data_IF_880078602181
#
_entry.id   IF_880078602181
#
_cell.length_a   1.000
_cell.length_b   1.000
_cell.length_c   1.000
_cell.angle_alpha   90.00
_cell.angle_beta   90.00
_cell.angle_gamma   90.00
#
_symmetry.space_group_name_H-M   'P 1'
#
loop_
_entity.id
_entity.type
_entity.pdbx_description
1 polymer ?
#
# COMPACT_ATOMS: atom_id res chain seq x y z
N UNK A 1 -18.02 -7.47 40.18
CA UNK A 1 -17.83 -8.91 40.13
C UNK A 1 -16.24 -9.37 39.28
N UNK A 2 -15.55 -9.70 39.33
CA UNK A 2 -14.54 -10.32 38.44
C UNK A 2 -15.48 -11.75 37.97
N UNK A 3 -15.55 -12.28 36.84
CA UNK A 3 -15.62 -13.10 36.26
C UNK A 3 -14.39 -14.18 36.01
N UNK A 4 -14.32 -14.97 36.74
CA UNK A 4 -12.73 -16.07 36.64
C UNK A 4 -13.34 -17.03 35.83
N UNK A 5 -12.34 -16.78 34.76
CA UNK A 5 -12.73 -17.90 33.51
C UNK A 5 -11.52 -18.72 33.61
N UNK A 6 -12.29 -19.78 33.97
CA UNK A 6 -11.54 -21.14 33.95
C UNK A 6 -11.59 -21.15 32.65
N UNK A 7 -10.50 -21.13 31.03
CA UNK A 7 -10.46 -21.73 30.32
C UNK A 7 -9.03 -20.68 29.74
N UNK A 8 -8.07 -21.49 28.87
CA UNK A 8 -7.23 -20.79 28.09
C UNK A 8 -8.03 -19.94 26.51
N UNK A 9 -7.73 -18.87 26.55
CA UNK A 9 -8.21 -18.49 25.43
C UNK A 9 -6.91 -18.02 24.02
N UNK A 10 -6.88 -18.35 22.80
CA UNK A 10 -6.44 -18.88 22.21
C UNK A 10 -7.07 -18.00 20.98
N UNK A 11 -5.89 -16.96 20.43
CA UNK A 11 -6.94 -16.06 19.31
C UNK A 11 -5.53 -16.83 17.73
N UNK A 12 -6.18 -17.20 17.11
CA UNK A 12 -5.56 -17.81 16.11
C UNK A 12 -6.16 -16.94 14.62
N UNK A 13 -5.75 -15.84 14.62
CA UNK A 13 -6.33 -14.93 13.40
C UNK A 13 -5.81 -13.84 13.98
N UNK A 14 -4.89 -13.03 12.84
CA UNK A 14 -4.17 -11.75 12.81
C UNK A 14 -3.86 -10.59 11.79
N UNK A 15 -3.83 -9.29 11.80
CA UNK A 15 -2.69 -8.76 10.90
C UNK A 15 -1.64 -8.82 11.12
N UNK A 16 -1.03 -9.35 12.24
CA UNK A 16 0.36 -9.87 12.82
C UNK A 16 0.63 -11.07 12.04
N UNK A 17 -0.03 -11.75 12.05
CA UNK A 17 -0.17 -13.29 11.52
C UNK A 17 -0.16 -13.35 10.12
N UNK A 18 -0.45 -12.83 9.49
CA UNK A 18 -0.49 -12.75 8.03
C UNK A 18 0.89 -11.67 7.60
N UNK A 19 1.15 -10.65 8.15
CA UNK A 19 2.09 -10.22 8.03
C UNK A 19 3.82 -11.06 8.25
N UNK A 20 3.51 -11.89 9.21
CA UNK A 20 4.81 -12.78 9.53
C UNK A 20 4.96 -14.05 8.55
N UNK A 21 3.96 -14.08 8.04
CA UNK A 21 3.70 -15.48 7.03
C UNK A 21 4.35 -14.34 5.53
N UNK A 22 4.33 -13.23 5.21
CA UNK A 22 4.50 -12.70 3.87
C UNK A 22 5.89 -12.44 4.23
N UNK A 23 6.57 -12.03 5.74
CA UNK A 23 7.95 -11.80 5.74
C UNK A 23 8.36 -13.27 5.45
N UNK A 24 7.94 -14.17 6.51
CA UNK A 24 8.63 -15.21 6.41
C UNK A 24 8.78 -15.74 4.78
N UNK A 25 7.46 -15.78 4.08
CA UNK A 25 7.91 -16.30 2.84
C UNK A 25 8.61 -15.14 1.48
N UNK A 26 8.90 -13.89 1.77
CA UNK A 26 9.87 -12.82 1.31
C UNK A 26 11.29 -13.43 1.65
N UNK A 27 11.16 -14.19 3.04
CA UNK A 27 13.00 -14.17 3.05
C UNK A 27 13.51 -15.46 2.06
N UNK A 28 12.21 -16.12 1.48
CA UNK A 28 12.81 -17.16 0.88
C UNK A 28 12.90 -16.71 -0.62
N UNK A 29 13.08 -15.79 -1.13
CA UNK A 29 12.95 -14.85 -2.53
C UNK A 29 14.17 -13.91 -2.51
N UNK A 30 14.58 -13.73 -1.76
CA UNK A 30 16.16 -12.89 -1.40
C UNK A 30 15.68 -11.05 -1.54
N UNK A 31 13.87 -10.77 -1.24
CA UNK A 31 13.46 -9.52 -0.66
C UNK A 31 13.97 -9.25 0.51
N UNK A 32 14.36 -7.51 1.02
CA UNK A 32 14.26 -7.15 1.75
C UNK A 32 12.77 -6.84 2.48
N UNK A 33 12.45 -7.85 3.45
CA UNK A 33 11.02 -7.79 3.53
C UNK A 33 10.93 -7.08 4.83
N UNK A 34 10.47 -5.79 5.57
CA UNK A 34 10.41 -5.15 6.44
C UNK A 34 8.97 -5.00 7.03
N UNK A 35 8.77 -5.84 7.96
CA UNK A 35 7.46 -5.26 8.91
C UNK A 35 7.03 -3.78 9.34
N UNK A 36 5.67 -3.36 8.73
CA UNK A 36 5.77 -1.78 8.79
C UNK A 36 5.05 -1.91 10.16
N UNK A 37 3.22 -1.80 9.69
CA UNK A 37 2.07 -1.76 10.72
C UNK A 37 1.00 -3.03 10.47
N UNK A 38 0.56 -3.08 11.64
CA UNK A 38 -0.72 -4.19 11.91
C UNK A 38 -1.67 -3.68 12.17
N UNK A 39 -1.94 -2.25 11.73
CA UNK A 39 -3.12 -1.38 12.48
C UNK A 39 -3.15 0.02 11.37
N UNK A 40 -3.07 -0.14 9.69
CA UNK A 40 -3.46 1.15 8.83
C UNK A 40 -4.67 1.33 8.86
N UNK A 41 -4.97 2.20 8.96
CA UNK A 41 -5.99 2.60 9.14
C UNK A 41 -6.39 3.90 8.46
N UNK A 42 -7.88 4.46 8.27
CA UNK A 42 -8.09 5.55 7.56
C UNK A 42 -8.69 5.92 6.18
N UNK A 43 -8.82 7.30 5.50
CA UNK A 43 -9.26 7.21 4.34
C UNK A 43 -8.11 6.56 2.95
N UNK A 44 -8.68 6.24 2.03
CA UNK A 44 -7.40 5.52 0.67
C UNK A 44 -7.04 6.53 0.39
N UNK A 45 -7.84 7.94 0.27
CA UNK A 45 -6.82 9.25 -0.18
C UNK A 45 -5.74 9.76 0.33
N UNK A 46 -5.75 9.65 2.01
CA UNK A 46 -4.88 10.26 2.86
C UNK A 46 -3.54 8.61 2.80
N UNK A 47 -4.29 7.62 2.90
CA UNK A 47 -3.30 6.36 2.77
C UNK A 47 -2.48 6.15 1.71
N UNK A 48 -2.74 6.41 -0.01
CA UNK A 48 -2.41 6.42 -1.26
C UNK A 48 -1.29 7.71 -0.48
N UNK A 49 -1.54 8.83 -0.39
CA UNK A 49 -0.51 10.01 -0.39
C UNK A 49 0.78 9.01 0.45
N UNK A 50 0.02 8.92 1.79
CA UNK A 50 1.15 8.24 2.76
C UNK A 50 2.22 7.53 1.82
N UNK A 51 1.55 6.23 1.37
CA UNK A 51 2.70 5.45 0.45
C UNK A 51 3.22 5.71 -0.20
N UNK A 52 2.82 6.72 -1.04
CA UNK A 52 4.31 7.32 -2.33
C UNK A 52 4.83 8.45 -1.51
N UNK A 53 4.50 8.89 -0.60
CA UNK A 53 5.66 9.53 0.08
C UNK A 53 6.43 8.76 0.93
N UNK A 54 6.79 8.09 1.62
CA UNK A 54 7.31 6.73 2.11
C UNK A 54 8.26 6.01 1.34
N UNK A 55 7.46 5.86 -0.26
CA UNK A 55 8.39 4.81 -1.39
C UNK A 55 9.09 6.54 -1.56
N UNK A 56 8.73 7.55 -2.18
CA UNK A 56 9.36 8.42 -2.60
C UNK A 56 10.62 8.99 -1.61
N UNK A 57 10.43 9.01 -0.44
CA UNK A 57 11.71 9.20 1.01
C UNK A 57 12.36 7.94 0.84
N UNK A 58 12.27 6.73 0.32
CA UNK A 58 13.15 5.62 0.67
C UNK A 58 13.74 5.97 -0.63
N UNK A 59 13.49 5.91 -1.85
CA UNK A 59 14.11 6.03 -2.98
C UNK A 59 15.13 7.52 -3.10
N UNK A 60 14.66 8.09 -2.40
CA UNK A 60 15.59 9.73 -2.15
C UNK A 60 16.95 9.50 -1.15
N UNK A 61 16.12 8.64 -0.28
CA UNK A 61 17.64 8.03 0.71
C UNK A 61 18.52 7.48 0.08
N UNK A 62 18.22 5.91 -0.74
CA UNK A 62 19.11 5.15 -1.25
C UNK A 62 19.56 6.00 -2.29
N UNK A 63 19.21 7.10 -3.33
CA UNK A 63 20.11 8.00 -4.09
C UNK A 63 21.06 8.80 -3.37
N UNK A 64 20.81 8.94 -2.21
CA UNK A 64 21.80 9.70 -1.50
C UNK A 64 21.18 11.36 -1.58
N UNK A 65 20.06 11.70 -1.75
CA UNK A 65 19.66 13.33 -2.20
C UNK A 65 18.83 13.49 -1.08
N UNK A 66 18.71 12.63 0.08
CA UNK A 66 18.17 13.47 1.38
C UNK A 66 19.02 12.61 2.63
N UNK A 67 19.29 13.52 3.39
CA UNK A 67 19.82 12.91 4.42
C UNK A 67 19.04 12.07 5.37
N UNK A 68 19.97 11.47 6.50
CA UNK A 68 18.86 11.18 7.42
C UNK A 68 18.33 11.73 8.01
N UNK A 69 18.64 12.68 8.18
CA UNK A 69 17.30 13.83 9.25
C UNK A 69 16.37 14.13 8.54
N UNK A 70 16.55 14.48 7.24
CA UNK A 70 15.59 14.79 6.06
C UNK A 70 14.52 13.31 6.04
N UNK A 71 15.29 12.61 6.00
CA UNK A 71 14.47 11.07 5.66
C UNK A 71 13.64 10.93 6.53
N UNK A 72 14.36 10.60 7.91
CA UNK A 72 13.37 10.40 9.04
C UNK A 72 12.33 11.52 9.21
N UNK A 73 12.53 13.03 9.23
CA UNK A 73 11.53 14.11 8.86
C UNK A 73 10.26 13.73 7.94
N UNK A 74 10.54 13.37 6.95
CA UNK A 74 9.80 13.06 5.49
C UNK A 74 8.84 11.45 6.33
N UNK A 75 9.52 10.79 6.44
CA UNK A 75 8.57 9.48 7.07
C UNK A 75 7.69 9.75 8.21
N UNK A 76 8.15 10.94 9.52
CA UNK A 76 7.47 10.82 10.72
C UNK A 76 6.32 11.95 10.36
N UNK A 77 6.24 12.44 9.07
CA UNK A 77 4.92 13.54 8.63
C UNK A 77 3.93 11.97 8.49
N UNK A 78 4.05 11.32 7.71
CA UNK A 78 3.42 10.16 7.34
C UNK A 78 2.68 8.80 8.42
N UNK A 79 3.38 9.13 9.89
CA UNK A 79 3.62 8.30 10.71
C UNK A 79 1.98 7.79 11.08
N UNK A 80 0.98 8.81 11.12
CA UNK A 80 -0.04 9.06 12.13
C UNK A 80 -0.88 8.47 11.04
N UNK A 81 -1.09 8.66 10.00
CA UNK A 81 -2.01 8.00 8.86
C UNK A 81 -1.71 6.26 8.55
N UNK A 82 0.07 5.97 8.38
CA UNK A 82 0.05 4.84 8.74
C UNK A 82 0.03 3.91 10.13
N UNK A 83 -0.32 4.73 11.30
CA UNK A 83 0.11 3.83 12.42
C UNK A 83 1.83 3.08 12.30
N UNK A 84 2.45 3.51 11.84
CA UNK A 84 3.88 2.81 11.87
C UNK A 84 4.51 3.34 13.41
N UNK A 85 5.53 2.40 14.07
CA UNK A 85 5.55 2.55 15.47
C UNK A 85 7.26 3.20 14.74
N UNK A 86 7.24 4.23 15.83
CA UNK A 86 8.46 5.28 15.84
C UNK A 86 9.83 4.15 16.54
N UNK A 87 9.66 3.61 16.96
CA UNK A 87 10.89 3.20 17.69
C UNK A 87 11.51 2.05 16.89
N UNK A 88 10.63 1.86 15.72
CA UNK A 88 11.14 0.59 14.46
C UNK A 88 12.00 1.89 13.50
N UNK A 89 12.27 3.11 13.54
CA UNK A 89 13.02 4.37 12.64
C UNK A 89 14.26 3.69 12.49
N UNK A 90 14.99 3.60 13.83
CA UNK A 90 16.44 3.18 13.27
C UNK A 90 16.91 1.80 12.63
N UNK A 91 15.86 0.70 13.23
CA UNK A 91 15.90 -0.64 12.49
C UNK A 91 15.87 -0.52 10.55
N UNK A 92 14.77 0.04 10.24
CA UNK A 92 14.29 0.56 8.80
C UNK A 92 15.52 1.28 8.73
N UNK A 93 16.69 2.32 8.94
CA UNK A 93 17.14 3.22 8.28
C UNK A 93 18.44 1.84 8.21
N UNK A 94 18.81 1.55 9.12
CA UNK A 94 19.91 0.47 9.23
C UNK A 94 19.37 -0.55 8.04
N UNK A 95 18.76 -1.09 7.97
CA UNK A 95 18.28 -2.29 6.97
C UNK A 95 18.29 -1.47 5.58
N UNK A 96 17.97 -0.30 5.01
CA UNK A 96 18.21 0.02 4.48
C UNK A 96 19.33 0.62 3.79
N UNK A 97 20.60 1.05 4.40
CA UNK A 97 22.29 1.25 4.80
C UNK A 97 22.67 -0.15 4.28
N UNK A 98 22.59 -0.99 5.43
CA UNK A 98 23.19 -2.32 4.74
C UNK A 98 22.72 -3.00 3.88
N UNK A 99 21.61 -3.13 2.74
CA UNK A 99 21.26 -3.71 2.12
C UNK A 99 20.95 -2.78 0.88
N UNK A 100 21.92 -1.52 0.12
CA UNK A 100 21.50 -0.56 -0.70
C UNK A 100 21.37 -0.77 -2.50
N UNK A 101 21.65 -2.16 -2.32
CA UNK A 101 20.85 -3.00 -4.09
C UNK A 101 20.00 -3.92 -3.76
N UNK A 102 19.40 -4.45 -2.46
CA UNK A 102 18.03 -5.15 -2.51
C UNK A 102 16.48 -4.81 -2.90
N UNK A 103 15.92 -5.28 -3.31
CA UNK A 103 14.53 -4.97 -3.50
C UNK A 103 13.94 -5.28 -2.07
N UNK A 104 13.05 -4.14 -1.90
CA UNK A 104 12.42 -4.48 -0.66
C UNK A 104 10.97 -4.32 -0.54
N UNK A 105 10.75 -5.39 0.34
CA UNK A 105 9.05 -5.31 0.34
C UNK A 105 8.98 -4.70 1.79
N UNK A 106 7.77 -3.53 1.80
CA UNK A 106 7.19 -2.90 2.77
C UNK A 106 5.77 -3.73 3.12
N UNK A 107 5.67 -4.52 4.25
CA UNK A 107 4.32 -5.16 4.55
C UNK A 107 3.78 -4.08 5.63
N UNK A 108 2.63 -4.09 5.44
CA UNK A 108 1.73 -3.70 6.42
C UNK A 108 0.26 -3.93 6.22
N UNK A 109 -0.82 -4.47 7.13
CA UNK A 109 -1.95 -4.95 7.45
C UNK A 109 -2.60 -4.17 8.05
N UNK A 110 -4.14 -4.14 7.58
CA UNK A 110 -5.00 -2.60 8.47
C UNK A 110 -6.25 -3.18 7.39
N UNK A 111 -7.29 -2.16 8.04
CA UNK A 111 -8.64 -1.83 7.23
C UNK A 111 -8.92 -0.31 6.98
N UNK A 112 -8.25 -0.08 5.37
CA UNK A 112 -8.51 1.06 4.97
C UNK A 112 -9.69 1.32 4.85
N UNK A 113 -10.82 2.48 4.26
CA UNK A 113 -11.93 2.92 4.44
C UNK A 113 -11.99 3.91 2.96
N UNK A 114 -13.06 4.30 2.22
CA UNK A 114 -13.54 4.77 1.49
C UNK A 114 -14.47 5.59 1.17
N UNK A 115 -14.37 7.02 1.13
CA UNK A 115 -15.65 7.81 0.74
C UNK A 115 -16.45 7.39 -0.73
N UNK A 116 -17.45 6.73 -0.50
CA UNK A 116 -18.43 6.51 -1.55
C UNK A 116 -19.25 8.04 -1.98
N UNK A 117 -19.09 8.69 -3.15
CA UNK A 117 -19.50 9.41 -4.13
C UNK A 117 -20.05 9.45 -4.95
N UNK A 118 -19.71 8.31 -5.90
CA UNK A 118 -20.68 8.34 -7.34
C UNK A 118 -21.48 7.08 -7.20
N UNK A 119 -21.60 6.49 -8.02
CA UNK A 119 -22.17 4.86 -8.43
C UNK A 119 -21.29 3.99 -9.17
N UNK A 120 -20.07 4.20 -9.00
CA UNK A 120 -18.91 3.45 -9.40
C UNK A 120 -19.13 1.95 -9.06
N UNK A 121 -18.28 1.04 -9.79
CA UNK A 121 -17.78 -0.16 -8.86
C UNK A 121 -16.77 -0.35 -8.71
N UNK A 122 -16.26 -1.00 -7.50
CA UNK A 122 -14.88 -0.73 -6.94
C UNK A 122 -14.98 -1.25 -4.97
N UNK A 123 -13.58 -1.01 -4.25
CA UNK A 123 -13.47 -1.32 -3.16
C UNK A 123 -12.13 -0.53 -2.96
N UNK A 124 -12.05 -0.40 -1.41
CA UNK A 124 -10.80 0.34 -0.71
C UNK A 124 -9.71 -0.17 -1.36
N UNK A 125 -9.40 -1.25 -1.27
CA UNK A 125 -8.14 -1.61 -1.92
C UNK A 125 -7.70 -1.64 -3.36
N UNK A 126 -8.64 -1.82 -4.18
CA UNK A 126 -8.70 -1.23 -5.50
C UNK A 126 -8.51 0.42 -5.82
N UNK A 127 -9.48 1.50 -4.70
CA UNK A 127 -9.45 2.80 -4.87
C UNK A 127 -7.89 3.00 -4.12
N UNK A 128 -7.45 2.57 -3.39
CA UNK A 128 -6.11 2.64 -2.57
C UNK A 128 -4.94 2.85 -3.65
N UNK A 129 -5.02 1.65 -4.49
CA UNK A 129 -3.99 1.29 -5.49
C UNK A 129 -4.05 2.19 -6.32
N UNK A 130 -5.13 2.52 -7.18
CA UNK A 130 -5.18 3.63 -8.49
C UNK A 130 -5.03 4.88 -8.02
N UNK A 131 -5.34 5.33 -6.82
CA UNK A 131 -4.79 6.55 -6.18
C UNK A 131 -3.13 6.53 -5.83
N UNK A 132 -2.57 5.40 -5.82
CA UNK A 132 -1.11 5.65 -5.34
C UNK A 132 -0.47 5.84 -6.91
N UNK A 133 -1.12 4.72 -7.89
CA UNK A 133 -0.94 5.15 -9.18
C UNK A 133 -0.69 6.23 -10.07
N UNK A 134 -2.11 6.86 -9.62
CA UNK A 134 -1.63 8.41 -10.45
C UNK A 134 -0.34 8.95 -9.87
N UNK A 135 -0.54 9.44 -8.12
CA UNK A 135 0.91 10.14 -7.61
C UNK A 135 1.81 9.76 -8.61
N UNK A 136 1.81 7.85 -8.45
CA UNK A 136 3.51 7.81 -9.15
C UNK A 136 3.56 8.05 -10.20
N UNK A 137 2.70 8.41 -11.14
CA UNK A 137 2.60 8.70 -12.48
C UNK A 137 2.68 10.05 -12.60
N UNK A 138 2.02 10.83 -11.93
CA UNK A 138 2.15 12.72 -11.94
C UNK A 138 3.52 13.02 -11.52
N UNK A 139 4.42 12.02 -10.35
CA UNK A 139 4.99 12.66 -9.82
C UNK A 139 6.81 12.19 -10.37
N UNK A 140 6.62 11.17 -11.61
CA UNK A 140 7.66 10.20 -12.42
C UNK A 140 8.25 9.03 -11.37
N UNK A 141 7.22 8.90 -10.18
CA UNK A 141 8.32 7.37 -9.71
C UNK A 141 8.51 6.37 -11.02
N UNK A 142 9.79 5.61 -10.22
CA UNK A 142 10.13 4.76 -11.00
C UNK A 142 9.58 3.93 -11.51
N UNK A 143 9.11 3.09 -12.05
CA UNK A 143 8.24 1.80 -12.71
C UNK A 143 8.56 0.94 -11.86
N UNK A 144 9.55 0.45 -11.08
CA UNK A 144 9.78 -0.65 -9.99
C UNK A 144 9.20 -0.87 -8.52
N UNK A 145 8.69 0.65 -8.42
CA UNK A 145 7.58 0.95 -7.61
C UNK A 145 6.07 0.72 -7.60
N UNK A 146 6.08 -0.54 -6.86
CA UNK A 146 4.26 -1.00 -6.71
C UNK A 146 4.08 -0.89 -5.39
N UNK A 147 2.11 -0.70 -5.39
CA UNK A 147 1.46 -1.57 -4.16
C UNK A 147 0.70 -2.25 -4.42
N UNK A 148 0.44 -3.01 -3.84
CA UNK A 148 -0.69 -4.37 -3.75
C UNK A 148 -1.85 -4.07 -2.73
N UNK A 149 -2.64 -3.80 -2.90
CA UNK A 149 -3.56 -3.58 -1.64
C UNK A 149 -4.48 -4.60 -1.89
N UNK A 150 -5.03 -5.84 -0.60
CA UNK A 150 -5.75 -6.96 -1.36
C UNK A 150 -6.75 -7.21 0.01
N UNK A 151 -7.97 -7.57 -0.20
CA UNK A 151 -8.61 -8.51 1.45
C UNK A 151 -8.40 -9.66 1.28
N UNK A 152 -7.91 -10.13 2.27
CA UNK A 152 -7.49 -11.40 2.54
C UNK A 152 -8.73 -12.28 2.71
N UNK A 153 -10.15 -11.89 2.34
CA UNK A 153 -11.25 -12.75 2.23
C UNK A 153 -11.50 -12.43 0.79
N UNK A 154 -10.34 -12.39 -0.10
CA UNK A 154 -10.51 -12.09 -1.45
C UNK A 154 -12.02 -11.68 -1.97
N UNK A 155 -11.84 -10.31 -1.75
CA UNK A 155 -13.10 -9.95 -1.83
C UNK A 155 -12.89 -7.71 -1.80
N UNK A 156 -12.83 -7.31 -2.45
CA UNK A 156 -13.08 -5.96 -2.18
C UNK A 156 -14.11 -4.82 -2.85
N UNK A 157 -14.88 -4.38 -1.81
CA UNK A 157 -16.43 -3.80 -1.74
C UNK A 157 -17.02 -4.79 -2.60
N UNK A 158 -18.38 -4.08 -3.58
CA UNK A 158 -19.36 -5.11 -4.53
C UNK A 158 -18.44 -6.09 -5.56
N UNK A 159 -17.15 -6.41 -6.02
CA UNK A 159 -16.39 -6.94 -7.02
C UNK A 159 -15.75 -8.31 -6.82
N UNK A 160 -15.74 -8.74 -7.96
CA UNK A 160 -15.01 -10.40 -8.24
C UNK A 160 -13.40 -10.27 -7.49
N UNK A 161 -12.92 -9.11 -7.08
CA UNK A 161 -11.50 -9.14 -7.07
C UNK A 161 -11.36 -9.29 -5.66
N UNK A 162 -9.79 -9.74 -5.39
CA UNK A 162 -9.94 -8.73 -3.93
C UNK A 162 -8.90 -7.64 -3.64
N UNK A 163 -8.87 -6.89 -4.75
CA UNK A 163 -8.04 -6.01 -4.75
C UNK A 163 -7.09 -5.42 -5.65
N UNK A 164 -5.80 -4.83 -6.04
CA UNK A 164 -5.27 -4.43 -7.18
C UNK A 164 -3.92 -4.14 -6.40
N UNK A 165 -2.86 -4.02 -7.76
CA UNK A 165 -1.41 -3.54 -7.86
C UNK A 165 -1.53 -2.04 -8.18
N UNK A 166 -0.84 -1.50 -7.75
CA UNK A 166 -0.97 -0.02 -8.53
C UNK A 166 0.81 0.23 -8.78
N UNK A 167 1.04 1.28 -9.66
CA UNK A 167 2.42 1.90 -9.60
C UNK A 167 2.39 2.82 -11.17
N UNK A 168 3.34 3.48 -11.37
CA UNK A 168 3.23 4.58 -12.39
C UNK A 168 2.42 4.34 -13.85
N UNK A 169 2.90 2.71 -14.19
CA UNK A 169 3.05 2.19 -15.60
C UNK A 169 1.46 1.20 -15.86
N UNK A 170 0.51 1.54 -14.37
CA UNK A 170 -1.29 1.35 -14.39
C UNK A 170 -1.46 2.14 -14.95
N UNK A 171 -1.20 3.21 -15.42
CA UNK A 171 -2.07 5.37 -15.78
C UNK A 171 -1.39 4.96 -16.82
N UNK A 172 -0.03 4.67 -16.62
CA UNK A 172 0.67 4.70 -18.35
C UNK A 172 -0.14 3.58 -19.46
N UNK A 173 -0.23 2.73 -18.97
CA UNK A 173 -1.00 1.60 -19.64
C UNK A 173 -2.37 2.29 -20.27
N UNK A 174 -3.48 2.48 -18.94
CA UNK A 174 -4.30 3.14 -19.00
C UNK A 174 -4.76 4.17 -20.20
N UNK A 175 -4.02 5.19 -20.20
CA UNK A 175 -3.44 6.37 -21.23
C UNK A 175 -3.84 5.77 -22.49
N UNK A 176 -2.97 4.55 -22.57
CA UNK A 176 -2.75 4.04 -24.37
C UNK A 176 -4.22 3.66 -24.62
N UNK A 177 -5.13 3.18 -23.85
CA UNK A 177 -6.14 2.32 -24.50
C UNK A 177 -7.63 3.27 -25.25
N UNK A 178 -7.32 4.66 -25.67
CA UNK A 178 -7.99 5.37 -26.18
C UNK A 178 -9.61 5.27 -25.98
N UNK A 179 -10.11 5.44 -25.33
CA UNK A 179 -11.12 4.68 -24.52
C UNK A 179 -11.66 6.30 -24.38
N UNK A 180 -11.77 7.58 -24.80
CA UNK A 180 -12.27 8.49 -23.89
C UNK A 180 -12.56 8.77 -22.37
N UNK A 181 -12.06 8.24 -21.70
CA UNK A 181 -12.09 8.65 -20.42
C UNK A 181 -10.81 8.63 -19.33
N UNK A 182 -10.78 9.29 -18.84
CA UNK A 182 -9.85 10.00 -17.88
C UNK A 182 -9.80 9.54 -16.46
N UNK A 183 -8.52 9.22 -15.81
CA UNK A 183 -8.60 8.32 -14.36
C UNK A 183 -9.16 8.91 -13.46
N UNK A 184 -9.26 10.18 -13.76
CA UNK A 184 -10.07 11.04 -12.66
C UNK A 184 -11.52 11.02 -12.79
N UNK A 185 -11.69 10.39 -14.11
CA UNK A 185 -13.42 9.89 -13.99
C UNK A 185 -13.58 9.06 -13.28
N UNK A 186 -13.02 8.38 -13.19
CA UNK A 186 -12.71 6.63 -12.39
C UNK A 186 -12.61 7.21 -10.90
N UNK A 187 -11.97 7.54 -10.47
CA UNK A 187 -11.87 8.15 -8.88
C UNK A 187 -12.94 8.79 -8.46
N UNK A 188 -13.39 10.13 -9.35
CA UNK A 188 -14.55 10.61 -8.86
C UNK A 188 -15.77 9.98 -8.99
N UNK A 189 -15.92 8.92 -9.59
CA UNK A 189 -17.16 7.86 -9.66
C UNK A 189 -16.77 6.90 -8.82
N UNK A 190 -15.85 6.74 -8.13
CA UNK A 190 -15.32 5.64 -7.38
C UNK A 190 -15.67 4.04 -8.42
N UNK A 191 -15.31 4.10 -9.76
CA UNK A 191 -15.39 3.26 -10.48
C UNK A 191 -13.98 2.64 -10.42
N UNK A 192 -13.03 2.34 -9.42
CA UNK A 192 -11.88 1.58 -9.61
C UNK A 192 -11.67 0.17 -9.86
N UNK A 193 -12.99 -0.52 -10.15
CA UNK A 193 -13.26 -1.73 -10.77
C UNK A 193 -12.94 -1.86 -12.71
N UNK A 194 -14.13 -1.02 -12.60
CA UNK A 194 -14.10 -0.57 -14.17
C UNK A 194 -12.90 -0.50 -14.88
N UNK A 195 -12.35 0.43 -13.82
CA UNK A 195 -10.92 1.30 -14.27
C UNK A 195 -10.03 -0.13 -14.55
N UNK A 196 -9.26 -0.79 -13.76
CA UNK A 196 -8.70 -2.21 -14.00
C UNK A 196 -9.03 -3.16 -14.73
N UNK A 197 -10.28 -3.25 -15.07
CA UNK A 197 -10.88 -4.34 -15.84
C UNK A 197 -10.66 -3.81 -17.14
N UNK A 198 -10.36 -2.96 -17.47
CA UNK A 198 -10.19 -1.75 -18.91
C UNK A 198 -8.50 -1.85 -18.91
N UNK A 199 -7.95 -1.75 -17.80
CA UNK A 199 -5.86 -2.04 -17.96
C UNK A 199 -5.75 -3.50 -17.83
N UNK A 200 -4.74 -3.73 -19.06
CA UNK A 200 -4.47 -4.77 -19.37
C UNK A 200 -5.78 -6.10 -18.84
N UNK A 201 -6.41 -6.34 -18.83
CA UNK A 201 -7.83 -7.30 -18.73
C UNK A 201 -8.06 -7.21 -17.06
N UNK A 202 -7.19 -6.72 -16.48
CA UNK A 202 -7.86 -6.95 -14.62
C UNK A 202 -6.41 -7.50 -14.22
N UNK A 203 -5.36 -7.32 -15.11
CA UNK A 203 -3.76 -8.35 -14.40
C UNK A 203 -3.40 -7.21 -13.49
N UNK A 204 -3.67 -6.24 -13.18
CA UNK A 204 -3.54 -5.59 -12.25
C UNK A 204 -4.47 -5.16 -11.22
#
# INVERSE_FOLDING_TARGET
QRVDVQGEIHIIGSNKLAIDSVISKATESDLLAIPMSTRVQGNVTELSHAYFELASAIIKFRQQTLTESEFIYQITKNFKTLHFDHSKIPSLINALIKNPDRDILLVSGGEPTVIVKGTGLGGRNQELALRFSVQCSQQELPKGVLLLSAGTDGIDGPTDAAGAIGGAEVVERFQMLDCGQTVEEFIRNNDSHSFYKKVDKGRF
#
